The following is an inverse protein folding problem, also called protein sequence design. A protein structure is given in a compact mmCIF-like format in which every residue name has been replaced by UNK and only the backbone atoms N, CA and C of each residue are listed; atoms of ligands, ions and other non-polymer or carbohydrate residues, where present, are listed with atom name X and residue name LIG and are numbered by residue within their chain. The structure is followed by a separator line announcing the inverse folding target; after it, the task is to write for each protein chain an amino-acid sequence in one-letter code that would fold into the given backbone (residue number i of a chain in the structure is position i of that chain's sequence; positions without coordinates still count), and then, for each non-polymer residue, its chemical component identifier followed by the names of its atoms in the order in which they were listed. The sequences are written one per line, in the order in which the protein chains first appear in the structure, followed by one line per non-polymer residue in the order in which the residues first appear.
data_IF_846247458906
#
_entry.id   IF_846247458906
#
_cell.length_a   1.000
_cell.length_b   1.000
_cell.length_c   1.000
_cell.angle_alpha   90.00
_cell.angle_beta   90.00
_cell.angle_gamma   90.00
#
_symmetry.space_group_name_H-M   'P 1'
#
loop_
_entity.id
_entity.type
_entity.pdbx_description
1 polymer ?
#
# COMPACT_ATOMS: atom_id res chain seq x y z
N UNK A 1 -29.41 -8.13 11.29
CA UNK A 1 -29.18 -9.26 10.75
C UNK A 1 -27.73 -9.43 11.21
N UNK A 2 -27.46 -10.99 12.28
CA UNK A 2 -26.41 -11.10 12.34
C UNK A 2 -25.17 -11.44 11.11
N UNK A 3 -23.77 -10.91 11.29
CA UNK A 3 -23.06 -11.36 10.35
C UNK A 3 -22.80 -12.69 10.00
N UNK A 4 -22.76 -13.36 9.04
CA UNK A 4 -21.95 -14.22 8.83
C UNK A 4 -20.39 -14.07 8.88
N UNK A 5 -19.96 -14.37 9.66
CA UNK A 5 -18.47 -14.38 9.67
C UNK A 5 -17.76 -15.24 8.47
N UNK A 6 -18.24 -15.28 7.14
CA UNK A 6 -17.21 -15.81 6.50
C UNK A 6 -15.95 -16.45 6.95
N UNK A 7 -16.13 -17.77 7.31
CA UNK A 7 -15.15 -18.55 7.78
C UNK A 7 -14.01 -19.10 6.40
N UNK A 8 -12.91 -17.76 6.59
CA UNK A 8 -11.98 -18.03 5.39
C UNK A 8 -11.34 -19.51 5.56
N UNK A 9 -11.56 -19.98 4.98
CA UNK A 9 -10.48 -21.37 4.66
C UNK A 9 -8.73 -21.59 5.47
N UNK A 10 -8.62 -22.57 5.75
CA UNK A 10 -7.39 -22.52 6.31
C UNK A 10 -6.34 -21.85 5.71
N UNK A 11 -5.22 -21.75 6.22
CA UNK A 11 -4.10 -20.67 6.00
C UNK A 11 -3.09 -21.97 4.67
N UNK A 12 -2.98 -21.61 3.45
CA UNK A 12 -2.31 -22.24 2.44
C UNK A 12 -0.64 -22.16 3.04
N UNK A 13 0.36 -23.44 3.25
CA UNK A 13 1.71 -23.05 3.12
C UNK A 13 2.50 -23.57 2.56
N UNK A 14 1.61 -23.94 1.20
CA UNK A 14 2.63 -24.55 0.01
C UNK A 14 2.73 -23.47 -1.40
N UNK A 15 1.92 -22.63 -1.03
CA UNK A 15 1.57 -21.45 -2.09
C UNK A 15 2.91 -20.31 -1.34
N UNK A 16 3.85 -19.86 -2.22
CA UNK A 16 4.35 -18.80 -2.45
C UNK A 16 4.47 -17.88 -3.63
N UNK A 17 4.96 -16.82 -3.29
CA UNK A 17 4.78 -15.63 -4.25
C UNK A 17 6.48 -15.62 -4.71
N UNK A 18 7.14 -16.13 -3.97
CA UNK A 18 8.40 -15.58 -3.40
C UNK A 18 9.68 -17.14 -3.76
N UNK A 19 10.18 -16.92 -4.86
CA UNK A 19 11.17 -18.04 -5.37
C UNK A 19 12.52 -17.75 -4.69
N UNK A 20 12.96 -18.76 -5.17
CA UNK A 20 14.66 -18.65 -3.87
C UNK A 20 15.66 -17.49 -4.65
N UNK A 21 15.54 -17.30 -6.17
CA UNK A 21 16.06 -16.15 -6.70
C UNK A 21 15.78 -14.76 -6.04
N UNK A 22 14.03 -14.63 -5.73
CA UNK A 22 13.51 -13.66 -5.45
C UNK A 22 14.18 -13.10 -3.89
N UNK A 23 14.47 -14.53 -3.08
CA UNK A 23 15.09 -14.49 -1.57
C UNK A 23 16.39 -14.17 -1.94
N UNK A 24 17.49 -14.32 -2.50
CA UNK A 24 18.39 -14.51 -3.04
C UNK A 24 18.88 -12.56 -3.17
N UNK A 25 18.07 -12.40 -4.35
CA UNK A 25 18.50 -10.85 -4.73
C UNK A 25 17.45 -9.84 -3.62
N UNK A 26 16.81 -10.60 -2.38
CA UNK A 26 16.64 -9.44 -1.53
C UNK A 26 17.55 -9.29 -0.39
N UNK A 27 18.05 -10.61 -0.18
CA UNK A 27 19.19 -10.73 0.58
C UNK A 27 20.69 -9.99 0.64
N UNK A 28 20.90 -10.05 -0.68
CA UNK A 28 21.85 -8.84 -1.56
C UNK A 28 21.10 -7.48 -1.41
N UNK A 29 20.31 -6.57 -0.82
CA UNK A 29 19.47 -5.57 -1.08
C UNK A 29 19.24 -5.27 -2.92
N UNK A 30 19.41 -6.11 -3.84
CA UNK A 30 19.67 -6.13 -5.25
C UNK A 30 18.10 -6.21 -5.64
N UNK A 31 17.13 -6.62 -5.07
CA UNK A 31 15.45 -7.24 -5.19
C UNK A 31 15.18 -5.54 -5.95
N UNK A 32 14.50 -5.06 -6.60
CA UNK A 32 14.48 -3.66 -7.09
C UNK A 32 12.85 -3.92 -7.33
N UNK A 33 12.59 -5.00 -7.52
CA UNK A 33 10.59 -5.19 -7.81
C UNK A 33 10.43 -5.90 -6.45
N UNK A 34 10.77 -6.12 -5.48
CA UNK A 34 10.42 -7.07 -3.85
C UNK A 34 9.12 -6.67 -3.52
N UNK A 35 8.69 -5.65 -4.11
CA UNK A 35 7.28 -4.84 -3.58
C UNK A 35 5.97 -5.60 -4.25
N UNK A 36 6.70 -6.47 -5.52
CA UNK A 36 5.65 -7.67 -6.52
C UNK A 36 5.15 -8.60 -5.83
N UNK A 37 6.43 -8.67 -4.43
CA UNK A 37 6.39 -10.00 -4.00
C UNK A 37 6.07 -10.30 -2.47
N UNK A 38 6.40 -8.98 -1.72
CA UNK A 38 6.19 -8.47 -0.49
C UNK A 38 4.57 -7.87 -0.19
N UNK A 39 4.17 -7.60 1.02
CA UNK A 39 2.94 -7.02 0.98
C UNK A 39 1.68 -8.14 1.12
N UNK A 40 0.30 -7.66 0.54
CA UNK A 40 -0.24 -8.78 0.23
C UNK A 40 -0.86 -8.30 -1.33
N UNK A 41 -0.90 -9.37 -1.77
CA UNK A 41 -1.35 -9.64 -3.23
C UNK A 41 -2.39 -10.43 -3.64
N UNK A 42 -3.17 -9.98 -4.33
CA UNK A 42 -4.60 -10.89 -4.89
C UNK A 42 -4.26 -12.01 -6.19
N UNK A 43 -4.34 -13.45 -6.19
CA UNK A 43 -3.92 -14.04 -6.89
C UNK A 43 -5.12 -15.47 -6.61
N UNK A 44 -5.22 -16.17 -7.49
CA UNK A 44 -5.96 -17.26 -7.62
C UNK A 44 -4.82 -18.25 -7.68
N UNK A 45 -4.92 -19.77 -6.77
CA UNK A 45 -4.31 -20.58 -6.70
C UNK A 45 -5.39 -21.91 -6.55
N UNK A 46 -4.92 -22.89 -8.00
CA UNK A 46 -5.21 -24.26 -7.62
C UNK A 46 -7.32 -23.89 -8.16
N UNK A 47 -7.98 -22.64 -8.96
CA UNK A 47 -8.78 -22.53 -9.00
C UNK A 47 -9.67 -20.83 -7.66
N UNK A 48 -9.19 -21.52 -6.57
CA UNK A 48 -9.16 -20.68 -5.64
C UNK A 48 -9.05 -18.93 -4.98
N UNK A 49 -9.48 -18.15 -5.88
CA UNK A 49 -9.24 -16.75 -5.49
C UNK A 49 -8.82 -16.63 -3.97
N UNK A 50 -7.97 -15.49 -3.45
CA UNK A 50 -7.64 -15.60 -2.34
C UNK A 50 -6.36 -14.21 -2.03
N UNK A 51 -5.92 -14.30 -0.96
CA UNK A 51 -4.79 -13.01 -1.05
C UNK A 51 -3.10 -13.52 -0.65
N UNK A 52 -2.31 -13.57 -0.66
CA UNK A 52 -1.06 -14.02 -0.55
C UNK A 52 -0.29 -13.20 0.12
N UNK A 53 0.10 -12.96 1.56
CA UNK A 53 0.44 -12.21 2.38
C UNK A 53 2.42 -12.40 2.76
N UNK A 54 2.74 -11.45 2.66
CA UNK A 54 4.19 -11.81 3.01
C UNK A 54 4.96 -10.30 3.70
N UNK A 55 5.84 -10.53 4.71
CA UNK A 55 6.41 -9.49 5.46
C UNK A 55 7.67 -10.30 5.79
N UNK A 56 8.52 -9.21 5.92
CA UNK A 56 10.06 -9.36 6.55
C UNK A 56 10.17 -9.02 8.25
N UNK A 57 10.28 -9.73 8.95
CA UNK A 57 10.43 -9.31 10.34
C UNK A 57 11.16 -11.06 10.76
N UNK A 58 12.65 -10.72 10.66
CA UNK A 58 13.60 -11.88 10.68
C UNK A 58 13.66 -12.24 12.37
N UNK A 59 13.56 -11.45 13.19
CA UNK A 59 13.93 -11.61 14.59
C UNK A 59 12.36 -11.81 15.57
N UNK A 60 10.92 -11.86 14.90
CA UNK A 60 10.47 -12.51 14.99
C UNK A 60 9.87 -14.01 15.56
N UNK A 61 9.43 -14.41 16.54
CA UNK A 61 9.11 -16.05 16.99
C UNK A 61 7.62 -16.01 16.06
N UNK A 62 6.77 -15.70 16.11
CA UNK A 62 5.61 -15.94 15.48
C UNK A 62 5.19 -14.34 14.93
N UNK A 63 4.53 -15.00 13.51
CA UNK A 63 4.19 -13.78 12.86
C UNK A 63 2.64 -14.28 12.34
N UNK A 64 1.32 -13.61 12.20
CA UNK A 64 0.05 -14.02 11.72
C UNK A 64 -0.61 -12.61 11.43
N UNK A 65 -1.77 -13.02 10.43
CA UNK A 65 -2.34 -12.32 10.03
C UNK A 65 -3.55 -11.65 10.25
N UNK A 66 -4.34 -10.79 10.71
CA UNK A 66 -5.47 -10.66 11.26
C UNK A 66 -6.23 -9.35 10.96
N UNK A 67 -7.77 -9.37 10.86
CA UNK A 67 -8.13 -8.35 10.02
C UNK A 67 -9.89 -8.66 9.89
N UNK A 68 -10.45 -7.91 8.93
CA UNK A 68 -11.60 -7.80 9.13
C UNK A 68 -12.29 -9.76 9.45
N UNK A 69 -11.71 -10.24 8.09
CA UNK A 69 -11.96 -11.83 7.59
C UNK A 69 -12.01 -12.78 8.69
N UNK A 70 -11.49 -12.51 10.12
CA UNK A 70 -11.25 -12.89 11.05
C UNK A 70 -11.78 -12.87 12.43
N UNK A 71 -12.37 -11.51 12.28
CA UNK A 71 -12.44 -10.89 13.68
C UNK A 71 -11.28 -10.39 14.43
N UNK A 72 -10.03 -10.01 13.71
CA UNK A 72 -9.03 -9.71 13.93
C UNK A 72 -8.38 -10.90 14.93
N UNK A 73 -8.59 -11.70 14.99
CA UNK A 73 -8.13 -12.96 15.88
C UNK A 73 -6.56 -13.50 15.41
N UNK A 74 -5.27 -12.83 16.41
CA UNK A 74 -4.20 -13.26 16.13
C UNK A 74 -4.12 -14.82 15.73
N UNK A 75 -4.59 -15.56 16.46
CA UNK A 75 -4.30 -17.37 16.64
C UNK A 75 -4.81 -18.19 15.37
N UNK A 76 -5.51 -17.35 14.44
CA UNK A 76 -6.18 -17.90 13.65
C UNK A 76 -5.97 -18.12 12.07
N UNK A 77 -4.34 -17.22 11.94
CA UNK A 77 -3.46 -17.78 10.60
C UNK A 77 -2.46 -17.14 10.84
N UNK A 78 -1.76 -17.81 11.10
CA UNK A 78 -0.34 -17.75 11.15
C UNK A 78 0.51 -18.02 9.96
N UNK A 79 1.62 -17.07 9.83
CA UNK A 79 2.34 -17.26 8.68
C UNK A 79 3.33 -18.47 9.01
N UNK A 80 4.02 -18.52 8.06
CA UNK A 80 5.14 -19.65 7.94
C UNK A 80 6.43 -18.75 7.75
N UNK A 81 7.75 -18.89 8.44
CA UNK A 81 8.67 -18.24 8.11
C UNK A 81 9.79 -19.11 6.64
N UNK A 82 10.13 -18.73 5.78
CA UNK A 82 10.90 -19.21 4.69
C UNK A 82 12.47 -19.18 5.16
N UNK A 83 12.40 -20.13 5.50
CA UNK A 83 14.38 -20.94 6.09
C UNK A 83 14.94 -19.21 6.46
N UNK A 84 15.95 -18.59 6.38
CA UNK A 84 16.93 -17.84 7.19
C UNK A 84 16.59 -16.65 6.58
N UNK A 85 15.70 -16.65 5.67
CA UNK A 85 15.21 -15.01 4.70
C UNK A 85 14.65 -14.29 5.74
N UNK A 86 14.20 -14.72 7.15
CA UNK A 86 13.53 -13.82 7.42
C UNK A 86 12.01 -13.03 7.86
N UNK A 87 11.96 -13.71 6.28
CA UNK A 87 10.49 -13.46 5.51
C UNK A 87 9.47 -14.54 5.57
N UNK A 88 8.05 -13.93 6.50
CA UNK A 88 7.37 -14.71 6.63
C UNK A 88 5.68 -14.53 5.85
N UNK A 89 5.61 -15.68 5.21
CA UNK A 89 4.42 -15.35 4.19
C UNK A 89 3.54 -16.34 4.02
N UNK A 90 2.67 -16.29 3.70
CA UNK A 90 1.11 -17.36 3.48
C UNK A 90 -0.15 -17.18 2.65
N UNK A 91 -0.79 -17.93 2.16
CA UNK A 91 -2.17 -17.72 1.01
C UNK A 91 -3.32 -18.17 1.77
N UNK A 92 -4.08 -17.21 2.13
CA UNK A 92 -5.51 -17.14 2.89
C UNK A 92 -7.04 -16.96 1.46
N UNK A 93 -7.09 -18.10 1.38
CA UNK A 93 -8.09 -18.17 0.27
C UNK A 93 -9.54 -17.56 0.76
N UNK A 94 -10.15 -16.66 -0.23
CA UNK A 94 -11.76 -16.34 0.13
C UNK A 94 -11.03 -14.36 1.06
N UNK A 95 -9.86 -14.16 1.11
CA UNK A 95 -9.57 -12.98 1.46
C UNK A 95 -9.48 -12.27 0.17
N UNK A 96 -10.53 -11.16 0.00
CA UNK A 96 -10.58 -10.67 -1.20
C UNK A 96 -10.38 -9.01 -1.01
N UNK A 97 -9.98 -7.99 -1.73
CA UNK A 97 -10.01 -6.72 -1.90
C UNK A 97 -10.95 -6.02 -1.28
N UNK A 98 -10.26 -4.98 -0.51
CA UNK A 98 -11.20 -4.12 0.61
C UNK A 98 -10.84 -4.74 1.88
N UNK A 99 -10.82 -5.88 2.37
CA UNK A 99 -10.50 -6.52 3.44
C UNK A 99 -9.32 -5.73 4.50
N UNK A 100 -9.81 -5.27 5.61
CA UNK A 100 -8.55 -4.14 6.60
C UNK A 100 -7.94 -5.98 6.96
N UNK A 101 -6.34 -5.38 7.21
CA UNK A 101 -5.69 -6.39 7.78
C UNK A 101 -4.39 -5.74 8.52
N UNK A 102 -3.61 -6.26 9.60
CA UNK A 102 -2.42 -6.00 10.17
C UNK A 102 -1.39 -7.57 10.22
N UNK A 103 -0.21 -6.89 10.54
CA UNK A 103 0.57 -8.62 10.96
C UNK A 103 -0.12 -8.05 12.58
N UNK A 104 0.12 -9.29 13.16
CA UNK A 104 0.28 -9.44 14.93
C UNK A 104 1.88 -10.25 14.65
N UNK A 105 2.62 -9.57 15.57
CA UNK A 105 3.96 -10.09 15.59
C UNK A 105 4.55 -10.42 16.70
N UNK A 106 4.71 -11.34 17.10
CA UNK A 106 5.43 -11.85 18.40
C UNK A 106 7.21 -11.59 18.37
N UNK A 107 7.83 -11.24 19.16
CA UNK A 107 9.48 -11.16 18.72
C UNK A 107 10.11 -12.19 19.91
N UNK A 108 11.00 -12.40 19.24
CA UNK A 108 12.32 -13.25 20.73
C UNK A 108 12.94 -11.96 21.30
N UNK A 109 12.62 -10.49 21.03
CA UNK A 109 13.23 -9.48 21.76
C UNK A 109 12.49 -9.08 22.79
N UNK A 110 13.19 -9.59 24.07
CA UNK A 110 12.02 -8.47 25.64
C UNK A 110 10.74 -8.89 25.27
N UNK A 111 10.02 -9.57 24.40
CA UNK A 111 8.73 -10.20 24.70
C UNK A 111 7.63 -9.08 24.12
N UNK A 112 8.26 -8.29 23.21
CA UNK A 112 7.52 -7.83 22.49
C UNK A 112 6.60 -7.81 21.52
N UNK A 113 5.12 -7.40 21.99
CA UNK A 113 4.06 -7.87 20.84
C UNK A 113 3.38 -6.72 19.99
N UNK A 114 3.16 -6.52 18.91
CA UNK A 114 2.41 -5.57 18.43
C UNK A 114 1.75 -5.96 17.11
N UNK A 115 1.20 -4.91 16.54
CA UNK A 115 0.10 -4.84 15.55
C UNK A 115 0.49 -4.15 14.82
N UNK A 116 1.13 -4.26 13.28
CA UNK A 116 1.80 -3.48 12.32
C UNK A 116 0.86 -3.26 11.25
N UNK A 117 0.36 -2.20 10.51
CA UNK A 117 0.19 -2.36 9.56
C UNK A 117 1.21 -2.88 8.25
N UNK A 118 1.33 -3.29 6.87
CA UNK A 118 1.81 -3.58 6.32
C UNK A 118 2.65 -2.52 5.52
N UNK A 119 4.19 -3.06 5.97
CA UNK A 119 5.57 -2.13 5.18
C UNK A 119 5.20 -1.80 3.67
N UNK A 120 4.94 -3.00 3.00
CA UNK A 120 4.39 -2.87 1.53
C UNK A 120 2.62 -2.77 1.17
N UNK A 121 2.18 -2.45 1.95
CA UNK A 121 0.54 -2.13 1.58
C UNK A 121 1.00 -1.21 0.88
N UNK A 122 -0.31 -1.05 -0.05
CA UNK A 122 -0.50 -0.18 -1.18
C UNK A 122 -2.28 0.46 -0.96
N UNK A 123 -2.30 0.31 -0.02
CA UNK A 123 -3.55 1.00 0.81
C UNK A 123 -3.61 0.70 2.12
N UNK A 124 -4.43 1.87 2.66
CA UNK A 124 -4.76 1.83 4.42
C UNK A 124 -6.04 2.19 4.47
N UNK A 125 -5.89 2.27 5.87
CA UNK A 125 -7.26 3.20 6.09
C UNK A 125 -6.83 4.47 6.66
N UNK A 126 -7.87 5.31 6.89
CA UNK A 126 -8.08 6.58 7.09
C UNK A 126 -7.39 7.37 8.12
N UNK A 127 -6.80 8.21 8.50
CA UNK A 127 -6.20 8.49 9.89
C UNK A 127 -7.13 8.97 10.73
N UNK A 128 -7.15 8.42 11.61
CA UNK A 128 -6.36 7.87 13.25
C UNK A 128 -6.23 6.26 12.51
N UNK A 129 -7.01 5.78 12.05
CA UNK A 129 -6.84 4.34 11.74
C UNK A 129 -5.78 4.03 10.73
N UNK A 130 -4.90 2.55 11.62
CA UNK A 130 -3.95 2.02 11.21
C UNK A 130 -3.78 0.40 10.46
N UNK A 131 -4.96 0.26 9.90
CA UNK A 131 -4.92 -1.00 9.28
C UNK A 131 -4.44 -0.94 7.81
N UNK A 132 -4.20 -1.76 7.28
CA UNK A 132 -3.45 -1.93 6.28
C UNK A 132 -4.55 -2.52 4.77
N UNK A 133 -5.27 -2.38 3.71
CA UNK A 133 -6.10 -2.77 2.84
C UNK A 133 -5.67 -3.58 1.86
N UNK A 134 -5.81 -4.74 1.78
CA UNK A 134 -5.74 -5.67 0.25
C UNK A 134 -6.54 -5.33 -0.64
N UNK A 135 -5.70 -4.83 -1.54
CA UNK A 135 -5.85 -3.67 -3.05
C UNK A 135 -4.83 -4.34 -3.88
N UNK A 136 -5.43 -4.46 -5.00
CA UNK A 136 -4.90 -4.25 -6.17
C UNK A 136 -4.86 -3.06 -7.04
N UNK A 137 -3.71 -2.71 -8.11
CA UNK A 137 -3.52 -1.35 -8.79
C UNK A 137 -4.40 -1.34 -10.30
N UNK A 138 -5.06 -2.25 -10.92
CA UNK A 138 -5.51 -2.59 -12.02
C UNK A 138 -6.41 -1.28 -12.85
N UNK A 139 -5.16 -0.46 -12.69
CA UNK A 139 -5.92 1.37 -13.56
C UNK A 139 -5.61 1.03 -14.86
N UNK A 140 -6.80 1.03 -16.06
CA UNK A 140 -5.97 1.32 -16.99
C UNK A 140 -5.67 2.98 -17.52
N UNK A 141 -4.43 2.96 -17.91
CA UNK A 141 -3.85 4.16 -17.71
C UNK A 141 -4.47 4.55 -19.74
N UNK A 142 -4.48 5.99 -20.09
CA UNK A 142 -4.50 6.43 -21.02
C UNK A 142 -3.29 7.78 -21.78
N UNK A 143 -2.12 7.66 -21.26
CA UNK A 143 -1.08 8.10 -21.25
C UNK A 143 0.51 8.08 -21.67
N UNK A 144 0.02 7.22 -22.72
CA UNK A 144 1.24 6.06 -23.35
C UNK A 144 2.28 7.61 -24.64
N UNK A 145 1.11 7.90 -24.99
CA UNK A 145 1.89 9.36 -25.50
C UNK A 145 2.66 10.23 -25.08
N UNK A 146 2.39 10.19 -23.82
CA UNK A 146 2.94 11.62 -22.78
C UNK A 146 4.45 10.46 -22.43
N UNK A 147 4.60 9.45 -22.11
CA UNK A 147 5.16 8.45 -21.49
C UNK A 147 6.14 8.75 -22.44
N UNK A 148 6.40 8.65 -23.87
CA UNK A 148 7.06 7.84 -25.14
C UNK A 148 7.58 9.87 -25.55
N UNK A 149 7.01 10.77 -24.80
CA UNK A 149 7.88 12.02 -25.21
C UNK A 149 8.28 12.11 -23.99
N UNK A 150 7.96 11.87 -22.34
CA UNK A 150 8.77 12.46 -21.43
C UNK A 150 10.45 12.82 -21.44
N UNK A 151 11.11 11.80 -21.51
CA UNK A 151 12.51 12.27 -21.66
C UNK A 151 13.28 13.58 -22.36
N UNK A 152 12.63 13.73 -23.51
CA UNK A 152 12.60 15.05 -24.03
C UNK A 152 12.17 16.08 -23.18
N UNK A 153 10.78 15.95 -22.41
CA UNK A 153 10.41 17.17 -21.56
C UNK A 153 10.85 17.38 -20.17
N UNK A 154 11.82 16.01 -20.02
CA UNK A 154 12.17 16.21 -18.46
C UNK A 154 13.94 16.29 -18.85
N UNK A 155 14.56 16.49 -19.80
CA UNK A 155 15.89 16.78 -19.95
C UNK A 155 16.19 18.12 -19.39
N UNK A 156 17.31 17.65 -19.13
CA UNK A 156 18.30 19.06 -18.37
C UNK A 156 18.39 20.23 -19.40
N UNK A 157 17.74 20.15 -20.65
CA UNK A 157 17.83 21.38 -21.83
C UNK A 157 16.40 21.36 -21.76
N UNK A 158 15.30 20.90 -21.51
CA UNK A 158 13.65 21.45 -21.20
C UNK A 158 13.66 22.48 -20.34
N UNK A 159 12.86 23.48 -20.87
CA UNK A 159 11.71 24.37 -20.01
C UNK A 159 11.86 23.43 -18.88
N UNK A 160 11.71 24.28 -17.59
CA UNK A 160 10.87 23.36 -16.46
C UNK A 160 10.69 24.80 -15.21
N UNK A 161 9.46 24.63 -15.16
CA UNK A 161 8.93 25.51 -14.56
C UNK A 161 7.57 24.60 -13.58
N UNK A 162 8.06 24.79 -12.28
CA UNK A 162 7.20 23.30 -11.20
C UNK A 162 6.74 24.58 -10.34
N UNK A 163 5.19 24.01 -10.11
CA UNK A 163 4.12 24.33 -9.25
C UNK A 163 3.91 23.48 -7.82
N UNK A 164 4.50 23.71 -7.18
CA UNK A 164 4.51 22.99 -5.72
C UNK A 164 3.48 23.24 -5.12
N UNK A 165 2.75 21.96 -4.70
CA UNK A 165 1.18 21.74 -4.24
C UNK A 165 1.19 21.37 -2.67
N UNK A 166 0.43 21.29 -2.04
CA UNK A 166 0.32 20.25 -0.61
C UNK A 166 -1.50 20.09 -0.86
N UNK A 167 -1.48 18.84 -1.48
CA UNK A 167 -2.80 18.37 -1.98
C UNK A 167 -4.21 18.43 -1.21
N UNK A 168 -3.95 18.60 0.32
CA UNK A 168 -4.65 18.66 1.27
C UNK A 168 -5.55 20.34 1.82
N UNK A 169 -4.18 21.26 1.50
CA UNK A 169 -4.43 22.76 1.41
C UNK A 169 -4.81 23.41 0.30
N UNK A 170 -4.34 22.93 -1.13
CA UNK A 170 -4.51 23.60 -2.76
C UNK A 170 -5.98 24.29 -2.83
N UNK A 171 -7.15 23.41 -2.51
CA UNK A 171 -8.68 23.93 -2.42
C UNK A 171 -9.00 23.17 -1.52
N UNK A 172 -10.30 23.67 -1.11
CA UNK A 172 -11.28 23.05 -0.14
C UNK A 172 -12.86 23.51 -1.01
N UNK A 173 -13.66 22.56 -0.33
CA UNK A 173 -14.89 22.56 -0.61
C UNK A 173 -15.82 23.34 0.51
N UNK A 174 -16.20 24.51 0.80
CA UNK A 174 -16.87 24.77 1.47
C UNK A 174 -17.80 24.85 2.22
N UNK A 175 -18.74 24.56 1.06
CA UNK A 175 -19.93 23.97 1.86
C UNK A 175 -20.07 22.49 1.83
N UNK A 176 -19.20 22.14 2.00
CA UNK A 176 -18.71 20.43 2.54
C UNK A 176 -17.88 20.37 4.05
N UNK A 177 -17.91 21.50 4.87
CA UNK A 177 -17.56 21.84 5.72
C UNK A 177 -15.56 21.87 5.64
N UNK A 178 -15.47 22.92 4.74
CA UNK A 178 -14.20 22.60 4.44
C UNK A 178 -13.55 21.77 3.92
N UNK A 179 -13.91 20.31 3.27
CA UNK A 179 -13.08 18.89 3.04
C UNK A 179 -12.15 19.49 2.16
N UNK A 180 -11.14 18.36 2.23
CA UNK A 180 -10.20 18.60 0.85
C UNK A 180 -10.69 17.73 -0.39
N UNK A 181 -10.61 18.75 -1.99
CA UNK A 181 -10.56 17.79 -2.64
C UNK A 181 -10.61 16.63 -2.62
N UNK A 182 -10.78 15.18 -3.18
CA UNK A 182 -10.23 14.17 -3.22
C UNK A 182 -9.52 14.16 -4.43
N UNK A 183 -8.71 12.49 -5.08
CA UNK A 183 -7.70 12.99 -6.14
C UNK A 183 -8.47 13.03 -7.73
N UNK A 184 -9.91 12.44 -7.22
CA UNK A 184 -11.11 13.14 -8.95
C UNK A 184 -11.37 14.63 -9.27
N UNK A 185 -11.73 14.64 -7.89
CA UNK A 185 -11.57 16.08 -8.07
C UNK A 185 -10.77 17.28 -8.18
N UNK A 186 -9.67 16.99 -7.71
CA UNK A 186 -8.57 17.52 -7.40
C UNK A 186 -7.82 17.61 -9.11
N UNK A 187 -7.91 16.22 -9.85
CA UNK A 187 -7.12 15.93 -11.07
C UNK A 187 -7.67 16.82 -12.23
N UNK A 188 -8.77 16.99 -12.84
CA UNK A 188 -8.86 17.77 -14.10
C UNK A 188 -8.84 19.64 -13.28
N UNK A 189 -9.10 19.69 -12.26
CA UNK A 189 -8.82 21.09 -11.99
C UNK A 189 -7.83 21.64 -11.40
N UNK A 190 -6.87 21.12 -10.76
CA UNK A 190 -5.21 21.18 -11.06
C UNK A 190 -4.40 21.35 -12.12
N UNK A 191 -5.08 20.42 -13.34
CA UNK A 191 -4.80 19.98 -14.45
C UNK A 191 -4.99 21.50 -15.34
N UNK A 192 -6.04 21.79 -15.18
CA UNK A 192 -6.62 23.06 -15.73
C UNK A 192 -5.93 24.37 -15.62
N UNK A 193 -5.97 24.48 -13.99
CA UNK A 193 -5.33 25.61 -13.97
C UNK A 193 -3.82 25.54 -14.01
N UNK A 194 -2.67 24.38 -13.74
CA UNK A 194 -1.42 24.56 -14.25
C UNK A 194 -1.40 24.97 -15.62
N UNK A 195 -2.18 24.16 -16.83
CA UNK A 195 -2.61 24.50 -17.69
C UNK A 195 -2.54 26.06 -18.51
N UNK A 196 -3.87 26.54 -17.78
CA UNK A 196 -3.77 27.85 -17.87
C UNK A 196 -2.18 28.66 -17.04
N UNK A 197 -2.06 28.58 -16.36
CA UNK A 197 -0.92 29.19 -15.76
C UNK A 197 0.43 28.93 -16.33
N UNK A 198 0.86 27.58 -17.66
CA UNK A 198 1.69 27.75 -17.95
C UNK A 198 2.78 27.08 -16.99
N UNK A 199 2.67 26.61 -16.29
CA UNK A 199 3.52 25.67 -15.53
C UNK A 199 3.99 24.23 -16.53
N UNK A 200 5.07 23.55 -16.50
CA UNK A 200 5.49 22.26 -16.90
C UNK A 200 5.32 21.48 -16.22
N UNK A 201 5.56 21.16 -14.82
CA UNK A 201 5.46 20.45 -14.10
C UNK A 201 4.77 20.57 -12.90
N UNK A 202 4.13 19.37 -12.01
CA UNK A 202 3.42 19.82 -10.79
C UNK A 202 4.35 19.05 -9.86
N UNK A 203 5.13 19.58 -8.56
CA UNK A 203 5.65 19.35 -7.47
C UNK A 203 4.94 18.82 -6.31
N UNK A 204 4.71 17.81 -5.94
CA UNK A 204 3.65 17.32 -4.57
C UNK A 204 4.37 17.60 -3.19
N UNK A 205 3.97 17.53 -2.37
CA UNK A 205 4.73 17.40 -1.25
C UNK A 205 4.33 16.22 -0.47
N UNK A 206 4.70 15.40 0.17
CA UNK A 206 4.80 13.98 0.33
C UNK A 206 3.23 13.21 0.27
N UNK A 207 2.60 12.39 -0.43
CA UNK A 207 1.46 11.95 -0.94
C UNK A 207 1.63 10.25 -0.41
N UNK A 208 2.56 10.20 0.04
CA UNK A 208 2.37 8.86 0.97
C UNK A 208 1.66 8.85 1.93
N UNK A 209 1.26 7.71 2.76
CA UNK A 209 0.58 7.58 3.97
C UNK A 209 1.34 8.10 5.44
N UNK A 210 0.39 9.03 5.83
CA UNK A 210 1.23 9.48 7.10
C UNK A 210 -0.01 9.32 8.18
N UNK A 211 0.02 9.39 9.33
CA UNK A 211 -0.75 9.63 10.39
C UNK A 211 -0.72 11.34 10.95
N UNK A 212 -0.17 12.14 10.59
CA UNK A 212 -0.23 13.38 11.32
C UNK A 212 -0.39 14.25 10.29
N UNK A 213 -1.15 15.16 9.93
CA UNK A 213 -1.40 15.83 8.91
C UNK A 213 -0.86 17.21 8.96
N UNK A 214 -0.45 17.75 10.18
CA UNK A 214 0.54 18.81 10.85
C UNK A 214 1.52 18.40 10.44
N UNK A 215 2.40 17.43 9.65
CA UNK A 215 3.78 17.08 8.94
C UNK A 215 3.88 17.42 7.93
N UNK A 216 2.82 17.56 7.14
CA UNK A 216 2.46 17.78 5.83
C UNK A 216 2.99 16.66 4.91
N UNK A 217 2.70 15.36 5.57
CA UNK A 217 3.77 14.20 4.69
C UNK A 217 4.89 13.75 5.11
N UNK A 218 5.77 14.55 5.80
CA UNK A 218 7.11 14.31 5.87
C UNK A 218 7.56 13.11 7.21
N UNK A 219 6.08 12.67 8.02
CA UNK A 219 6.45 11.87 8.83
C UNK A 219 5.58 10.75 8.32
N UNK A 220 6.30 10.32 7.13
CA UNK A 220 5.77 9.07 6.69
C UNK A 220 5.45 7.64 7.26
N UNK A 221 4.68 6.85 7.36
CA UNK A 221 4.43 5.34 7.49
C UNK A 221 4.08 4.23 6.70
N UNK A 222 3.41 4.54 5.78
CA UNK A 222 2.92 3.69 4.71
C UNK A 222 3.49 4.28 3.07
N UNK A 223 5.09 3.95 3.06
CA UNK A 223 5.66 4.57 1.45
C UNK A 223 5.32 3.69 0.59
N UNK A 224 4.32 2.67 0.06
CA UNK A 224 4.11 2.09 -1.10
C UNK A 224 2.55 2.75 -1.29
N UNK A 225 2.16 3.61 -0.39
CA UNK A 225 0.33 3.63 0.00
C UNK A 225 0.46 5.03 -0.35
N UNK A 226 -0.56 5.70 -1.69
CA UNK A 226 -0.99 6.91 -1.47
C UNK A 226 -1.88 7.24 0.13
N UNK A 227 -2.06 8.56 0.39
CA UNK A 227 -2.55 8.86 1.57
C UNK A 227 -3.84 8.56 1.23
N UNK A 228 -4.75 7.89 2.37
CA UNK A 228 -6.08 7.01 1.95
C UNK A 228 -7.05 8.41 2.12
N UNK A 229 -6.28 9.86 2.63
CA UNK A 229 -7.44 11.20 2.95
C UNK A 229 -8.12 11.91 2.05
N UNK A 230 -7.71 11.20 0.58
CA UNK A 230 -7.78 11.84 -0.80
C UNK A 230 -8.80 10.71 -1.63
N UNK A 231 -8.49 9.86 -1.08
CA UNK A 231 -9.24 8.33 -1.91
C UNK A 231 -8.64 7.37 -2.00
N UNK A 232 -8.75 6.83 -2.85
CA UNK A 232 -8.22 5.23 -3.87
C UNK A 232 -6.43 5.31 -4.46
N UNK A 233 -5.77 4.57 -4.72
CA UNK A 233 -5.03 4.25 -5.20
C UNK A 233 -5.42 4.79 -6.75
N UNK A 234 -6.40 4.42 -7.42
CA UNK A 234 -6.68 4.22 -8.52
C UNK A 234 -7.26 5.89 -9.15
#
# INVERSE_FOLDING_TARGET
MPNEIIQVAERRADVSLLTDQDIYLFNEGNHYRIYDKLGSHLNNVSGQAGTSFSVWAPNARQVSVMGSFNGWNPDSHPLRARASSGIWEGFLPGVNQGALYKFHIVSHNQGYVGDKADPFGVFHENPPRTASVVWDLTYKWNDREWMVQRPARSSLQASISIYEVHLGSWTRVPEEHNRSLNYRELAPRLAEYVNHMQFTHVELLPVMEHPFYGSWGYQTTGYFAPTSRYGTPQ
#
